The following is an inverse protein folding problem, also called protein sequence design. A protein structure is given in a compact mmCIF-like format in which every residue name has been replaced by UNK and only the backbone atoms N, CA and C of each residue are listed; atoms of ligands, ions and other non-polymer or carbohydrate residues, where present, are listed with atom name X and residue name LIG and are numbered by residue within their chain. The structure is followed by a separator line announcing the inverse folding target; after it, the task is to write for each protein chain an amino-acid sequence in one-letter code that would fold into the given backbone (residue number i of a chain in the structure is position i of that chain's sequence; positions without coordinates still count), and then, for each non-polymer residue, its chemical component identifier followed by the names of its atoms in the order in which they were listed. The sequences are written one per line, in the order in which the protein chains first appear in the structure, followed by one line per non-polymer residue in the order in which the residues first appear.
data_IF_342282650954
#
_entry.id   IF_342282650954
#
_cell.length_a   1.000
_cell.length_b   1.000
_cell.length_c   1.000
_cell.angle_alpha   90.00
_cell.angle_beta   90.00
_cell.angle_gamma   90.00
#
_symmetry.space_group_name_H-M   'P 1'
#
loop_
_entity.id
_entity.type
_entity.pdbx_description
1 polymer ?
#
# COMPACT_ATOMS: atom_id res chain seq x y z
N UNK A 1 -32.45 33.35 -15.16
CA UNK A 1 -32.42 32.43 -14.19
C UNK A 1 -31.48 32.10 -14.77
N UNK A 2 -30.05 31.35 -14.10
CA UNK A 2 -28.84 31.24 -14.47
C UNK A 2 -28.57 29.92 -13.81
N UNK A 3 -28.79 28.93 -14.78
CA UNK A 3 -28.73 27.35 -14.68
C UNK A 3 -26.73 27.40 -14.66
N UNK A 4 -26.51 26.45 -13.79
CA UNK A 4 -24.95 25.79 -13.06
C UNK A 4 -24.53 24.70 -13.55
N UNK A 5 -23.43 25.26 -14.53
CA UNK A 5 -23.22 24.25 -15.38
C UNK A 5 -22.40 23.27 -14.51
N UNK A 6 -22.56 21.68 -14.03
CA UNK A 6 -21.29 20.72 -14.59
C UNK A 6 -20.48 20.91 -13.42
N UNK A 7 -20.35 20.32 -12.34
CA UNK A 7 -19.68 20.20 -10.95
C UNK A 7 -18.94 18.94 -12.00
N UNK A 8 -18.52 18.63 -12.76
CA UNK A 8 -17.64 17.31 -13.37
C UNK A 8 -16.45 17.09 -12.29
N UNK A 9 -16.87 16.08 -11.25
CA UNK A 9 -15.56 15.64 -10.53
C UNK A 9 -14.58 15.17 -11.46
N UNK A 10 -13.43 15.92 -11.34
CA UNK A 10 -12.18 15.78 -11.83
C UNK A 10 -11.43 14.88 -10.78
N UNK A 11 -12.10 14.19 -10.26
CA UNK A 11 -11.53 12.74 -9.11
C UNK A 11 -10.92 11.77 -9.69
N UNK A 12 -10.54 11.84 -11.81
CA UNK A 12 -9.52 11.07 -11.82
C UNK A 12 -8.56 11.94 -12.57
N UNK A 13 -6.95 11.47 -12.02
CA UNK A 13 -6.16 11.46 -12.52
C UNK A 13 -5.36 13.31 -11.91
N UNK A 14 -5.47 13.47 -10.39
CA UNK A 14 -4.10 13.05 -9.30
C UNK A 14 -3.78 12.05 -9.35
N UNK A 15 -2.74 11.68 -10.76
CA UNK A 15 -1.73 10.43 -10.43
C UNK A 15 -0.72 11.15 -9.50
N UNK A 16 -0.81 11.00 -8.11
CA UNK A 16 -0.28 12.01 -7.31
C UNK A 16 1.42 11.17 -7.07
N UNK A 17 2.08 11.43 -7.63
CA UNK A 17 3.35 11.45 -7.31
C UNK A 17 4.03 12.59 -6.53
N UNK A 18 3.00 13.02 -5.90
CA UNK A 18 2.92 13.80 -5.27
C UNK A 18 4.24 13.14 -3.57
N UNK A 19 4.97 12.75 -3.34
CA UNK A 19 5.96 11.96 -2.84
C UNK A 19 5.92 12.19 -1.59
N UNK A 20 4.32 11.59 -0.95
CA UNK A 20 4.38 11.17 0.64
C UNK A 20 5.37 10.22 0.45
N UNK A 21 6.48 10.08 0.89
CA UNK A 21 7.23 9.06 0.93
C UNK A 21 6.57 8.03 1.84
N UNK A 22 6.78 6.59 1.46
CA UNK A 22 5.91 5.14 2.63
C UNK A 22 6.47 5.59 3.72
N UNK A 23 7.21 5.61 4.30
CA UNK A 23 7.46 6.20 5.59
C UNK A 23 6.33 6.68 5.80
N UNK A 24 5.86 7.79 5.75
CA UNK A 24 4.78 8.84 6.42
C UNK A 24 3.70 8.26 6.89
N UNK A 25 3.67 7.43 5.71
CA UNK A 25 2.01 6.32 5.70
C UNK A 25 1.96 5.18 6.65
N UNK A 26 3.52 4.91 6.66
CA UNK A 26 3.58 3.72 7.36
C UNK A 26 3.27 4.00 8.62
N UNK A 27 4.69 5.21 8.97
CA UNK A 27 4.20 5.34 10.57
C UNK A 27 3.10 6.29 11.08
N UNK A 28 2.52 6.73 10.10
CA UNK A 28 0.67 6.81 10.48
C UNK A 28 0.15 5.73 10.82
N UNK A 29 0.08 4.71 10.01
CA UNK A 29 -0.76 3.27 9.95
C UNK A 29 0.05 2.70 11.59
N UNK A 30 0.98 2.53 11.70
CA UNK A 30 2.12 2.01 12.70
C UNK A 30 1.45 2.98 13.80
N UNK A 31 1.82 3.62 14.27
CA UNK A 31 2.14 4.84 15.08
C UNK A 31 0.75 5.46 15.91
N UNK A 32 -0.35 5.97 14.86
CA UNK A 32 -1.08 6.57 15.06
C UNK A 32 -2.92 6.13 15.16
N UNK A 33 -2.55 4.53 14.08
CA UNK A 33 -3.59 3.85 13.97
C UNK A 33 -3.73 2.78 14.62
N UNK A 34 -2.63 2.04 15.08
CA UNK A 34 -2.30 0.95 16.01
C UNK A 34 -2.39 -0.81 15.24
N UNK A 35 -1.82 0.05 13.46
CA UNK A 35 -2.41 -1.03 12.58
C UNK A 35 -1.08 -1.30 12.20
N UNK A 36 -0.34 -3.25 12.30
CA UNK A 36 0.69 -3.78 12.17
C UNK A 36 0.83 -3.52 10.54
N UNK A 37 2.21 -2.82 10.29
CA UNK A 37 3.16 -2.91 9.24
C UNK A 37 4.09 -3.54 8.86
N UNK A 38 4.22 -3.90 7.63
CA UNK A 38 5.56 -4.58 7.02
C UNK A 38 5.97 -4.26 5.58
N UNK A 39 7.11 -4.09 4.99
CA UNK A 39 7.24 -4.34 3.94
C UNK A 39 6.59 -5.23 2.34
N UNK A 40 6.25 -4.93 1.73
CA UNK A 40 6.17 -5.42 0.64
C UNK A 40 7.01 -5.23 -0.19
N UNK A 41 6.54 -6.12 -1.45
CA UNK A 41 7.72 -6.78 -2.69
C UNK A 41 6.86 -5.54 -3.68
N UNK A 42 7.55 -4.78 -4.46
CA UNK A 42 6.92 -4.07 -5.63
C UNK A 42 7.37 -5.03 -6.88
N UNK A 43 6.09 -5.02 -8.04
CA UNK A 43 6.67 -5.75 -9.04
C UNK A 43 7.82 -5.24 -9.46
N UNK A 44 8.62 -6.25 -10.88
CA UNK A 44 9.89 -5.67 -11.27
C UNK A 44 9.65 -4.54 -12.66
N UNK A 45 9.96 -3.04 -12.26
CA UNK A 45 9.63 -2.34 -13.27
C UNK A 45 10.53 -2.54 -14.76
N UNK A 46 11.49 -3.07 -14.42
CA UNK A 46 12.12 -3.51 -16.04
C UNK A 46 11.19 -4.85 -16.56
N UNK A 47 10.39 -5.74 -16.00
CA UNK A 47 9.95 -7.52 -16.06
C UNK A 47 8.38 -7.01 -16.07
N UNK A 48 7.56 -6.61 -16.78
CA UNK A 48 6.15 -6.34 -16.76
C UNK A 48 5.44 -8.22 -16.46
N UNK A 49 4.92 -7.78 -15.28
CA UNK A 49 3.70 -9.01 -14.79
C UNK A 49 4.88 -9.98 -13.66
N UNK A 50 6.45 -9.85 -13.77
CA UNK A 50 7.37 -10.73 -12.82
C UNK A 50 7.54 -9.41 -11.70
N UNK A 51 7.62 -10.23 -10.36
CA UNK A 51 7.74 -10.02 -9.02
C UNK A 51 9.20 -9.44 -8.95
N UNK A 52 9.39 -8.18 -7.95
CA UNK A 52 10.84 -7.92 -7.77
C UNK A 52 11.54 -8.98 -6.90
N UNK A 53 10.80 -10.03 -5.43
CA UNK A 53 11.67 -10.61 -5.16
C UNK A 53 12.48 -11.99 -5.68
N UNK A 54 13.22 -11.78 -4.80
CA UNK A 54 14.56 -13.28 -5.11
C UNK A 54 14.07 -14.38 -5.64
N UNK A 55 12.35 -14.58 -5.63
CA UNK A 55 12.00 -15.82 -5.83
C UNK A 55 11.35 -16.00 -7.60
N UNK A 56 12.30 -16.47 -8.24
CA UNK A 56 12.12 -16.78 -9.89
C UNK A 56 10.92 -17.09 -10.02
N UNK A 57 10.25 -17.86 -9.26
CA UNK A 57 8.66 -18.63 -9.80
C UNK A 57 7.99 -17.95 -8.99
N UNK A 58 7.30 -16.97 -8.72
CA UNK A 58 7.18 -15.88 -7.83
C UNK A 58 5.13 -16.04 -8.44
N UNK A 59 4.38 -17.09 -7.87
CA UNK A 59 2.88 -16.87 -8.71
C UNK A 59 1.92 -15.65 -8.41
N UNK A 60 2.55 -14.98 -7.13
CA UNK A 60 1.90 -13.36 -6.87
C UNK A 60 2.91 -12.47 -6.81
N UNK A 61 2.82 -11.63 -8.36
CA UNK A 61 3.93 -10.25 -8.71
C UNK A 61 3.71 -9.44 -7.71
N UNK A 62 3.98 -8.93 -7.06
CA UNK A 62 4.14 -8.17 -6.13
C UNK A 62 3.33 -7.80 -5.10
N UNK A 63 2.21 -8.66 -4.84
CA UNK A 63 1.37 -9.14 -3.65
C UNK A 63 1.61 -9.66 -2.47
N UNK A 64 2.90 -10.12 -1.51
CA UNK A 64 3.12 -10.36 -0.22
C UNK A 64 3.93 -9.42 0.00
N UNK A 65 4.13 -9.57 1.12
CA UNK A 65 5.45 -8.96 2.14
C UNK A 65 6.70 -9.48 1.59
N UNK A 66 8.04 -8.56 1.79
CA UNK A 66 8.88 -9.18 1.77
C UNK A 66 9.63 -9.52 2.84
N UNK A 67 10.81 -10.09 2.99
CA UNK A 67 11.35 -10.92 4.18
C UNK A 67 11.61 -9.90 5.06
N UNK A 68 11.37 -9.97 6.44
CA UNK A 68 10.58 -10.91 7.03
C UNK A 68 8.91 -11.27 7.07
N UNK A 69 8.49 -12.05 6.70
CA UNK A 69 7.17 -12.04 5.94
C UNK A 69 6.03 -11.60 7.30
N UNK A 70 4.80 -11.70 7.12
CA UNK A 70 3.36 -10.91 7.49
C UNK A 70 3.65 -11.07 8.94
N UNK A 71 3.96 -12.33 9.73
CA UNK A 71 4.16 -12.10 11.21
C UNK A 71 5.22 -11.12 11.59
N UNK A 72 5.84 -10.62 10.95
CA UNK A 72 6.86 -9.55 11.40
C UNK A 72 6.34 -7.91 11.42
N UNK A 73 4.64 -7.89 11.17
CA UNK A 73 4.25 -6.50 10.57
C UNK A 73 4.01 -6.27 12.30
N UNK A 74 4.43 -4.69 12.22
CA UNK A 74 4.64 -3.92 13.22
C UNK A 74 4.12 -2.75 14.01
N UNK A 75 3.80 -2.35 14.84
CA UNK A 75 3.47 -0.96 15.41
C UNK A 75 4.37 0.05 15.59
N UNK A 76 5.65 -1.08 16.17
CA UNK A 76 6.96 -0.34 16.17
C UNK A 76 7.79 0.95 15.49
N UNK A 77 7.65 2.22 15.94
CA UNK A 77 8.09 3.20 15.24
C UNK A 77 9.41 2.94 14.77
N UNK A 78 10.59 2.39 15.33
CA UNK A 78 11.74 2.45 15.06
C UNK A 78 11.21 1.14 14.01
N UNK A 79 11.34 0.30 14.27
CA UNK A 79 11.25 -0.97 12.94
C UNK A 79 10.67 -0.23 12.00
N UNK A 80 9.37 0.17 11.60
CA UNK A 80 9.05 0.97 10.67
C UNK A 80 10.01 2.03 9.89
N UNK A 81 10.72 2.67 10.80
CA UNK A 81 11.91 3.65 10.15
C UNK A 81 12.68 2.62 9.46
N UNK A 82 13.43 2.00 10.18
CA UNK A 82 14.39 1.29 9.99
C UNK A 82 14.26 0.50 8.79
N UNK A 83 13.06 -0.50 8.12
CA UNK A 83 12.63 -0.69 7.00
C UNK A 83 12.27 0.30 5.78
N UNK A 84 12.00 1.47 6.18
CA UNK A 84 11.80 2.20 5.26
C UNK A 84 12.96 3.25 4.51
N UNK A 85 13.89 3.63 5.57
CA UNK A 85 15.18 3.71 5.20
C UNK A 85 15.76 3.36 4.30
N UNK A 86 15.90 1.39 4.87
CA UNK A 86 16.25 0.61 3.72
C UNK A 86 15.21 0.20 2.59
N UNK A 87 14.58 0.24 2.46
CA UNK A 87 13.70 0.12 1.55
C UNK A 87 12.33 1.60 0.74
N UNK A 88 13.39 2.30 0.54
CA UNK A 88 12.40 4.08 0.71
C UNK A 88 11.05 3.65 -0.25
N UNK A 89 10.98 2.83 -1.47
CA UNK A 89 9.67 2.85 -2.03
C UNK A 89 9.10 1.45 -1.90
N UNK A 90 9.50 0.61 -1.02
CA UNK A 90 8.58 -0.09 -0.73
C UNK A 90 7.31 -0.56 -0.58
N UNK A 91 6.40 -0.82 -0.92
CA UNK A 91 4.98 -0.57 -0.56
C UNK A 91 4.35 -1.31 0.16
N UNK A 92 3.67 -0.78 0.88
CA UNK A 92 3.01 -1.08 2.62
C UNK A 92 1.80 -2.15 2.66
N UNK A 93 2.06 -3.09 3.28
CA UNK A 93 1.60 -4.11 3.93
C UNK A 93 0.98 -4.38 5.21
N UNK A 94 -0.37 -4.29 5.19
CA UNK A 94 -0.95 -4.41 6.75
C UNK A 94 -1.28 -5.76 7.17
N UNK A 95 -0.54 -5.79 8.05
CA UNK A 95 -1.87 -7.25 9.05
C UNK A 95 -3.05 -7.13 9.24
N UNK A 96 -3.88 -7.71 8.69
CA UNK A 96 -5.40 -7.27 8.90
C UNK A 96 -5.97 -8.20 10.17
N UNK A 97 -6.86 -8.40 10.39
CA UNK A 97 -7.96 -8.74 11.69
C UNK A 97 -7.46 -8.33 13.16
N UNK A 98 -8.15 -8.88 14.55
CA UNK A 98 -8.03 -8.00 15.59
C UNK A 98 -8.05 -6.67 15.88
N UNK A 99 -7.62 -5.87 16.08
CA UNK A 99 -7.84 -4.59 16.42
C UNK A 99 -7.22 -3.64 14.90
N UNK A 100 -6.71 -4.37 13.80
CA UNK A 100 -6.42 -3.40 12.61
C UNK A 100 -7.80 -3.61 11.73
N UNK A 101 -7.18 -2.99 10.75
CA UNK A 101 -8.31 -2.97 9.92
C UNK A 101 -8.94 -4.66 9.21
N UNK A 102 -9.61 -3.98 8.68
CA UNK A 102 -10.30 -5.22 8.03
C UNK A 102 -10.34 -4.89 6.12
N UNK A 103 -10.30 -5.66 5.45
CA UNK A 103 -9.94 -5.46 3.99
C UNK A 103 -10.95 -6.04 3.64
N UNK A 104 -11.67 -5.48 2.04
CA UNK A 104 -12.36 -6.03 1.50
C UNK A 104 -12.07 -5.60 -0.12
N UNK A 105 -12.38 -6.88 -1.19
CA UNK A 105 -12.36 -6.90 -2.35
C UNK A 105 -13.32 -7.10 -3.20
N UNK A 106 -13.67 -5.69 -3.58
CA UNK A 106 -14.75 -5.67 -4.62
C UNK A 106 -14.28 -5.84 -6.40
N UNK A 107 -15.17 -6.46 -7.03
CA UNK A 107 -15.05 -6.29 -8.33
C UNK A 107 -15.12 -4.70 -8.36
N UNK A 108 -14.31 -4.26 -9.70
CA UNK A 108 -13.65 -2.85 -9.96
C UNK A 108 -15.94 -2.23 -10.12
N UNK A 109 -16.44 -2.78 -10.93
CA UNK A 109 -18.18 -2.39 -11.35
C UNK A 109 -18.52 -2.23 -9.70
N UNK A 110 -18.34 -2.77 -8.80
CA UNK A 110 -18.93 -3.22 -7.71
C UNK A 110 -18.22 -2.15 -6.25
N UNK A 111 -17.28 -1.54 -6.99
CA UNK A 111 -16.54 -0.77 -5.98
C UNK A 111 -16.27 0.42 -6.57
N UNK A 112 -17.08 0.89 -7.78
CA UNK A 112 -17.56 2.39 -8.40
C UNK A 112 -18.44 2.73 -7.50
N UNK A 113 -19.54 2.04 -7.15
CA UNK A 113 -20.53 3.06 -6.23
C UNK A 113 -19.98 3.21 -4.64
N UNK A 114 -19.47 2.46 -3.89
CA UNK A 114 -19.09 1.79 -3.06
C UNK A 114 -18.79 3.78 -2.49
#
# INVERSE_FOLDING_TARGET
MREIPGRRRRLLSRRGTDGTEPIGAALTFATRWQWPVVPGVAPDPRRPGRCGCPDAECTVPGAHPFDPGLLAATTDARMVRWWWTNRPTAPIVLATGGNAPCAVSLPALAAARA
#
